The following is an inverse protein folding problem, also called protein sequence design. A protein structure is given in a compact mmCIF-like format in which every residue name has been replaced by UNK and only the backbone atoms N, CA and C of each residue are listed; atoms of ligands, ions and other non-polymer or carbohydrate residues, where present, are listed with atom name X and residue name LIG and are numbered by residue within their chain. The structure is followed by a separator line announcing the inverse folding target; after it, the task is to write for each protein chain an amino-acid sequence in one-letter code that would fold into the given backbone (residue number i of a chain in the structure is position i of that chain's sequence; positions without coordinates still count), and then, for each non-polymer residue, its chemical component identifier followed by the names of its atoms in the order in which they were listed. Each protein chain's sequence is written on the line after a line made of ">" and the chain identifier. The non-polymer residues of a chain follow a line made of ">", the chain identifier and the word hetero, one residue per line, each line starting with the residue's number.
data_IF_065928185967
#
_entry.id   IF_065928185967
#
_cell.length_a   1.000
_cell.length_b   1.000
_cell.length_c   1.000
_cell.angle_alpha   90.00
_cell.angle_beta   90.00
_cell.angle_gamma   90.00
#
_symmetry.space_group_name_H-M   'P 1'
#
loop_
_entity.id
_entity.type
_entity.pdbx_description
1 polymer ?
#
# COMPACT_ATOMS: atom_id res chain seq x y z
N UNK A 1 -12.94 2.97 -0.53
CA UNK A 1 -11.85 3.51 -1.09
C UNK A 1 -11.70 2.34 -2.59
N UNK A 2 -10.41 3.04 -3.48
CA UNK A 2 -10.51 2.51 -4.53
C UNK A 2 -9.48 0.88 -4.49
N UNK A 3 -8.48 1.63 -3.46
CA UNK A 3 -7.77 0.34 -2.87
C UNK A 3 -8.32 -0.14 -1.53
N UNK A 4 -8.25 -1.47 -1.73
CA UNK A 4 -8.14 -2.16 -0.51
C UNK A 4 -6.84 -2.78 -0.17
N UNK A 5 -7.23 -2.74 1.21
CA UNK A 5 -5.50 -3.87 1.61
C UNK A 5 -6.34 -5.13 2.32
N UNK A 6 -5.27 -6.29 2.24
CA UNK A 6 -5.48 -7.21 2.57
C UNK A 6 -4.43 -7.97 4.12
N UNK A 7 -4.34 -7.83 5.10
CA UNK A 7 -3.65 -8.65 5.57
C UNK A 7 -3.86 -9.91 6.50
N UNK A 8 -3.03 -10.27 6.60
CA UNK A 8 -3.16 -11.73 7.69
C UNK A 8 -2.54 -11.30 9.26
N UNK A 9 -2.72 -11.68 10.21
CA UNK A 9 -1.86 -11.25 11.65
C UNK A 9 -1.07 -12.62 11.67
N UNK A 10 -0.90 -13.16 10.64
CA UNK A 10 0.34 -14.18 10.49
C UNK A 10 1.60 -14.02 10.05
N UNK A 11 0.98 -12.50 9.09
CA UNK A 11 2.21 -12.49 8.28
C UNK A 11 2.80 -10.57 9.04
N UNK A 12 2.51 -10.91 10.09
CA UNK A 12 2.95 -9.63 11.35
C UNK A 12 4.18 -10.07 11.78
N UNK A 13 5.44 -10.01 11.93
CA UNK A 13 6.77 -10.24 12.86
C UNK A 13 7.26 -8.51 13.56
N UNK A 14 7.18 -9.00 14.87
CA UNK A 14 7.93 -8.06 16.01
C UNK A 14 9.09 -8.23 16.78
N UNK A 15 9.82 -9.06 15.95
CA UNK A 15 11.13 -9.85 16.39
C UNK A 15 12.30 -9.00 16.77
N UNK A 16 12.21 -8.02 15.83
CA UNK A 16 13.05 -6.58 15.81
C UNK A 16 12.90 -5.67 17.18
N UNK A 17 13.75 -5.04 17.87
CA UNK A 17 13.14 -4.04 18.97
C UNK A 17 12.59 -3.49 19.14
N UNK A 18 12.83 -2.49 17.76
CA UNK A 18 11.79 -1.73 18.14
C UNK A 18 10.76 -1.67 16.66
N UNK A 19 10.73 -2.74 15.89
CA UNK A 19 9.63 -2.34 14.77
C UNK A 19 8.93 -3.59 14.52
N UNK A 20 7.97 -3.82 13.83
CA UNK A 20 6.57 -4.51 13.15
C UNK A 20 6.89 -4.21 11.99
N UNK A 21 6.75 -5.73 11.47
CA UNK A 21 6.95 -5.44 9.88
C UNK A 21 5.31 -6.64 9.46
N UNK A 22 4.91 -5.91 8.71
CA UNK A 22 3.67 -6.65 7.90
C UNK A 22 4.11 -6.71 6.33
N UNK A 23 3.32 -7.73 6.20
CA UNK A 23 2.68 -8.21 4.64
C UNK A 23 1.32 -8.71 4.09
N UNK A 24 0.92 -7.34 3.61
CA UNK A 24 -0.50 -6.93 2.64
C UNK A 24 -0.46 -7.40 1.55
N UNK A 25 -1.65 -7.38 0.86
CA UNK A 25 -1.85 -7.01 -0.74
C UNK A 25 -3.07 -5.71 -0.54
N UNK A 26 -2.56 -5.40 -2.24
CA UNK A 26 -3.64 -4.49 -2.19
C UNK A 26 -4.27 -4.68 -3.62
N UNK A 27 -5.68 -4.48 -3.35
CA UNK A 27 -6.67 -4.68 -4.58
C UNK A 27 -6.93 -3.29 -5.09
N UNK A 28 -7.48 -3.00 -6.28
CA UNK A 28 -7.96 -1.93 -6.93
C UNK A 28 -8.94 -1.95 -7.46
N UNK A 29 -9.99 -1.02 -7.89
CA UNK A 29 -11.23 -0.60 -8.13
C UNK A 29 -11.44 0.58 -8.12
N UNK A 30 -12.64 0.67 -9.24
CA UNK A 30 -12.95 2.67 -9.33
C UNK A 30 -11.64 3.22 -9.91
N UNK A 31 -11.73 4.46 -9.49
CA UNK A 31 -10.77 5.46 -10.20
C UNK A 31 -9.94 5.83 -9.44
N UNK A 32 -8.54 5.83 -10.42
CA UNK A 32 -7.28 7.07 -9.69
C UNK A 32 -7.49 8.14 -9.36
N UNK A 33 -7.46 9.06 -8.63
CA UNK A 33 -7.51 10.29 -8.70
C UNK A 33 -6.13 10.86 -9.12
N UNK A 34 -5.65 12.52 -9.35
CA UNK A 34 -4.70 13.24 -9.95
C UNK A 34 -4.22 12.90 -8.42
N UNK A 35 -2.39 12.54 -8.80
CA UNK A 35 -1.60 12.75 -7.40
C UNK A 35 -1.58 11.35 -6.63
N UNK A 36 -2.51 10.55 -6.77
CA UNK A 36 -2.24 8.89 -6.05
C UNK A 36 -3.28 8.81 -5.42
N UNK A 37 -3.71 7.56 -5.53
CA UNK A 37 -4.94 7.45 -4.64
C UNK A 37 -4.52 7.11 -2.82
N UNK A 38 -5.57 7.37 -2.31
CA UNK A 38 -5.30 7.13 -0.74
C UNK A 38 -5.59 5.75 -0.28
N UNK A 39 -4.28 5.45 0.24
CA UNK A 39 -4.13 4.00 0.97
C UNK A 39 -4.46 4.54 2.12
N UNK A 40 -5.27 3.88 3.32
CA UNK A 40 -6.27 4.12 4.55
C UNK A 40 -5.79 3.03 5.09
N UNK A 41 -4.74 2.74 6.14
CA UNK A 41 -4.18 1.82 7.11
C UNK A 41 -5.09 1.35 8.05
N UNK A 42 -5.90 2.35 8.30
CA UNK A 42 -7.69 2.12 9.31
C UNK A 42 -7.12 1.06 9.04
N UNK A 43 -7.71 0.31 7.68
CA UNK A 43 -8.52 -0.71 7.02
C UNK A 43 -7.76 -1.93 7.43
N UNK A 44 -6.83 -2.12 8.34
CA UNK A 44 -6.00 -3.11 8.91
C UNK A 44 -5.08 -2.44 10.45
N UNK A 45 -5.78 -1.51 10.77
CA UNK A 45 -5.18 -1.30 12.29
C UNK A 45 -5.55 -2.22 13.30
N UNK A 46 -6.48 -3.15 12.82
CA UNK A 46 -6.66 -3.65 14.09
C UNK A 46 -5.29 -5.05 13.97
N UNK A 47 -4.81 -5.30 13.12
CA UNK A 47 -3.53 -6.27 12.83
C UNK A 47 -2.44 -5.50 12.98
N UNK A 48 -2.45 -4.40 12.52
CA UNK A 48 -1.24 -3.51 12.92
C UNK A 48 -0.75 -3.75 14.54
N UNK A 49 -0.24 -3.61 15.26
CA UNK A 49 -0.34 -3.26 16.96
C UNK A 49 0.55 -1.54 16.99
N UNK A 50 0.20 -0.96 15.56
CA UNK A 50 1.20 -0.06 15.94
C UNK A 50 0.28 1.24 14.99
N UNK A 51 0.10 2.61 15.64
CA UNK A 51 -0.39 3.36 14.85
C UNK A 51 0.73 4.54 13.64
N UNK A 52 2.20 4.08 13.80
CA UNK A 52 3.54 5.01 13.59
C UNK A 52 3.92 4.24 12.28
N UNK A 53 3.49 3.74 11.57
CA UNK A 53 4.12 3.31 10.44
C UNK A 53 5.38 4.09 9.46
N UNK A 54 6.34 3.34 9.34
CA UNK A 54 7.84 4.25 9.36
C UNK A 54 8.18 4.24 7.65
N UNK A 55 7.46 3.46 7.16
CA UNK A 55 8.08 3.10 5.76
C UNK A 55 6.55 2.18 5.11
N UNK A 56 6.38 2.29 3.92
CA UNK A 56 5.55 1.38 3.13
C UNK A 56 6.11 1.37 1.71
N UNK A 57 6.22 -0.42 0.80
CA UNK A 57 6.59 -0.46 -0.10
C UNK A 57 5.32 -1.15 -0.63
N UNK A 58 5.40 -1.11 -1.79
CA UNK A 58 4.36 -1.70 -2.91
C UNK A 58 4.70 -2.18 -4.10
N UNK A 59 4.61 -3.80 -4.03
CA UNK A 59 5.60 -3.63 -5.29
C UNK A 59 4.40 -5.16 -5.98
N UNK A 60 4.46 -5.41 -7.67
CA UNK A 60 4.01 -6.05 -8.04
C UNK A 60 4.52 -7.53 -8.50
N UNK A 61 3.44 -8.60 -8.04
CA UNK A 61 4.28 -9.88 -8.26
C UNK A 61 3.89 -10.38 -9.54
N UNK A 62 2.63 -9.78 -10.04
CA UNK A 62 2.80 -10.43 -11.16
C UNK A 62 3.45 -9.80 -12.56
N UNK A 63 4.64 -8.79 -12.37
CA UNK A 63 5.15 -8.72 -13.13
C UNK A 63 5.10 -7.52 -13.96
N UNK A 64 4.17 -6.74 -13.63
CA UNK A 64 3.61 -5.61 -14.14
C UNK A 64 4.53 -4.70 -14.67
N UNK A 65 4.70 -3.68 -15.76
CA UNK A 65 6.14 -3.29 -16.26
C UNK A 65 5.35 -1.94 -15.66
N UNK A 66 4.88 -1.35 -14.98
CA UNK A 66 4.14 -0.36 -14.09
C UNK A 66 4.73 -0.51 -12.28
N UNK A 67 5.10 0.28 -11.99
CA UNK A 67 5.35 0.56 -10.26
C UNK A 67 4.31 1.48 -9.73
N UNK A 68 4.54 1.09 -8.64
CA UNK A 68 3.94 1.92 -7.21
C UNK A 68 4.50 2.32 -6.50
N UNK A 69 4.92 3.48 -5.83
CA UNK A 69 4.96 4.79 -4.82
C UNK A 69 4.09 4.59 -3.85
N UNK A 70 4.64 4.33 -3.06
CA UNK A 70 3.86 5.08 -1.11
C UNK A 70 4.27 5.91 -1.06
N UNK A 71 3.52 7.27 -0.54
CA UNK A 71 3.90 8.60 -0.42
C UNK A 71 3.17 8.32 1.05
N UNK A 72 4.65 8.79 1.95
CA UNK A 72 4.04 9.09 3.85
C UNK A 72 2.78 10.42 3.93
N UNK A 73 1.67 9.75 4.41
CA UNK A 73 0.71 10.50 5.15
C UNK A 73 1.64 10.38 6.76
N UNK A 74 0.44 11.77 7.12
CA UNK A 74 0.45 12.47 8.36
C UNK A 74 0.21 11.74 9.53
N UNK A 75 -0.96 10.47 8.95
CA UNK A 75 -2.24 9.71 9.80
C UNK A 75 -1.98 8.47 9.16
N UNK A 76 -2.81 6.97 9.53
CA UNK A 76 -2.83 6.28 9.49
C UNK A 76 -3.93 6.24 7.85
N UNK A 77 -4.94 6.99 7.85
CA UNK A 77 -5.64 7.31 6.73
C UNK A 77 -5.51 8.20 5.58
N UNK A 78 -4.42 8.54 5.45
CA UNK A 78 -3.52 9.74 4.34
C UNK A 78 -2.68 9.11 3.71
N UNK A 79 -2.07 8.30 3.45
CA UNK A 79 -0.64 8.05 3.13
C UNK A 79 -1.55 7.98 1.52
N UNK A 80 -0.78 7.92 0.06
CA UNK A 80 -0.88 7.77 -0.73
C UNK A 80 -0.35 6.83 -1.57
N UNK A 81 -0.89 6.59 -2.59
CA UNK A 81 -0.06 5.16 -3.49
C UNK A 81 -0.25 6.20 -5.47
N UNK A 82 1.06 6.29 -5.46
CA UNK A 82 1.45 6.63 -7.02
C UNK A 82 1.71 5.47 -7.66
N UNK A 83 0.55 5.31 -8.89
CA UNK A 83 0.63 4.14 -9.78
C UNK A 83 1.15 4.93 -11.18
N UNK A 84 2.21 3.69 -12.19
CA UNK A 84 2.77 4.36 -12.75
C UNK A 84 2.75 3.38 -14.20
N UNK A 85 2.46 3.64 -15.44
CA UNK A 85 3.02 2.91 -16.26
C UNK A 85 4.03 2.57 -16.43
N UNK A 86 4.39 0.82 -17.51
CA UNK A 86 5.71 1.04 -17.91
C UNK A 86 6.26 1.95 -18.62
N UNK A 87 7.22 2.36 -18.58
CA UNK A 87 8.14 4.22 -18.94
C UNK A 87 7.84 4.86 -18.20
N UNK A 88 7.25 4.88 -16.37
CA UNK A 88 7.71 5.76 -15.42
C UNK A 88 6.81 6.98 -15.37
N UNK A 89 5.83 6.81 -16.84
CA UNK A 89 4.58 8.14 -16.44
C UNK A 89 3.63 7.66 -15.45
N UNK A 90 3.48 8.61 -14.24
CA UNK A 90 1.99 8.44 -13.88
C UNK A 90 0.72 7.83 -14.25
N UNK A 91 -0.12 7.21 -14.11
CA UNK A 91 -1.51 6.85 -14.60
C UNK A 91 -1.94 7.88 -14.60
N UNK A 92 -2.93 8.50 -15.73
CA UNK A 92 -3.91 9.78 -15.64
C UNK A 92 -5.00 9.55 -15.04
N UNK A 93 -5.74 10.63 -14.51
CA UNK A 93 -6.40 10.44 -13.58
C UNK A 93 -8.00 10.03 -14.52
N UNK A 94 -8.71 8.91 -14.00
CA UNK A 94 -9.95 8.08 -14.23
C UNK A 94 -10.00 6.66 -13.88
N UNK A 95 -10.77 5.72 -14.67
CA UNK A 95 -10.58 4.62 -14.59
C UNK A 95 -9.15 4.16 -14.23
N UNK A 96 -9.08 2.92 -13.72
CA UNK A 96 -7.47 2.07 -13.64
C UNK A 96 -7.55 1.30 -14.52
N UNK A 97 -6.75 1.67 -15.14
CA UNK A 97 -5.87 0.50 -16.23
C UNK A 97 -6.19 -0.91 -16.23
N UNK A 98 -6.61 -1.47 -16.67
CA UNK A 98 -6.93 -2.76 -16.74
C UNK A 98 -5.24 -3.52 -16.09
N UNK A 99 -4.10 -3.09 -16.49
CA UNK A 99 -3.24 -4.00 -15.99
C UNK A 99 -2.66 -3.30 -14.33
N UNK A 100 -3.76 -2.81 -14.04
CA UNK A 100 -3.30 -2.11 -12.25
C UNK A 100 -4.33 -2.86 -11.57
N UNK A 101 -5.81 -3.06 -12.33
CA UNK A 101 -7.16 -3.67 -11.78
C UNK A 101 -6.76 -5.18 -11.58
N UNK A 102 -5.90 -6.08 -12.62
CA UNK A 102 -5.33 -7.36 -12.37
C UNK A 102 -4.59 -7.49 -11.39
N UNK A 103 -3.88 -6.44 -11.23
CA UNK A 103 -2.08 -6.80 -10.54
C UNK A 103 -2.49 -7.25 -9.28
N UNK A 104 -1.14 -7.89 -9.07
CA UNK A 104 -1.38 -8.89 -7.59
C UNK A 104 -0.22 -8.01 -6.95
N UNK A 105 -0.33 -6.78 -6.02
CA UNK A 105 0.63 -5.68 -5.25
C UNK A 105 0.75 -5.85 -3.86
N UNK A 106 2.18 -6.85 -3.45
CA UNK A 106 2.41 -7.03 -2.43
C UNK A 106 2.63 -5.38 -1.42
N UNK A 107 1.83 -5.31 -0.52
CA UNK A 107 2.64 -4.14 0.82
C UNK A 107 3.23 -4.37 1.48
N UNK A 108 4.90 -4.09 1.37
CA UNK A 108 5.55 -4.29 3.14
C UNK A 108 5.21 -3.15 3.48
N UNK A 109 5.09 -3.63 4.83
CA UNK A 109 4.74 -2.46 6.16
C UNK A 109 5.81 -2.33 7.05
N UNK A 110 6.58 -1.06 8.06
CA UNK A 110 7.43 -1.16 8.65
C UNK A 110 6.93 -0.05 9.92
N UNK A 111 6.43 -0.42 10.63
CA UNK A 111 5.58 0.26 11.92
C UNK A 111 6.47 0.14 13.00
N UNK A 112 6.18 1.40 14.23
CA UNK A 112 7.55 1.29 15.31
C UNK A 112 6.57 0.39 16.19
N UNK A 113 7.39 -0.58 16.84
CA UNK A 113 6.87 -1.61 18.10
C UNK A 113 6.55 -0.19 19.14
N UNK A 114 4.80 -0.09 19.47
CA UNK A 114 4.62 0.63 20.71
C UNK A 114 4.98 -0.15 21.71
N UNK A 115 5.85 0.43 22.72
CA UNK A 115 6.21 -0.19 24.30
C UNK A 115 5.04 -0.39 25.08
#
# INVERSE_FOLDING_TARGET
>A
MPITISLSPLNVDSSASNFVYAIGTLTFSGNYPTGGDTVDFMQVADKLPSTQIVQAFAESQNGNSGYYVAIAGSALNNWKLKAFSGGGTEISAGAYPASVTTDVVQLAITARKLL
#
